data_IF_504592036870
#
_entry.id   IF_504592036870
#
_cell.length_a   1.000
_cell.length_b   1.000
_cell.length_c   1.000
_cell.angle_alpha   90.00
_cell.angle_beta   90.00
_cell.angle_gamma   90.00
#
_symmetry.space_group_name_H-M   'P 1'
#
loop_
_entity.id
_entity.type
_entity.pdbx_description
1 polymer ?
#
# COMPACT_ATOMS: atom_id res chain seq x y z
N UNK A 1 29.00 50.59 -13.33
CA UNK A 1 29.58 49.50 -12.63
C UNK A 1 29.48 48.11 -13.12
N UNK A 2 29.30 47.59 -13.65
CA UNK A 2 28.80 46.44 -13.88
C UNK A 2 30.31 45.01 -12.99
N UNK A 3 29.80 44.65 -12.32
CA UNK A 3 30.87 43.86 -11.61
C UNK A 3 31.60 42.75 -12.38
N UNK A 4 32.71 43.47 -12.30
CA UNK A 4 34.36 42.64 -13.21
C UNK A 4 33.89 41.25 -13.11
N UNK A 5 34.39 40.43 -14.03
CA UNK A 5 34.48 38.71 -14.18
C UNK A 5 35.49 38.04 -12.92
N UNK A 6 36.06 38.79 -11.91
CA UNK A 6 36.60 38.07 -10.96
C UNK A 6 35.34 38.01 -9.82
N UNK A 7 34.30 38.69 -9.98
CA UNK A 7 33.10 39.05 -8.60
C UNK A 7 32.45 36.99 -9.09
N UNK A 8 32.21 37.17 -9.94
CA UNK A 8 31.07 35.69 -10.63
C UNK A 8 31.91 34.54 -10.21
N UNK A 9 33.32 34.49 -10.46
CA UNK A 9 34.43 33.49 -10.08
C UNK A 9 34.28 32.83 -8.56
N UNK A 10 34.25 33.93 -7.77
CA UNK A 10 33.77 34.01 -6.38
C UNK A 10 33.15 33.15 -5.50
N UNK A 11 31.90 34.11 -5.89
CA UNK A 11 30.54 33.54 -5.87
C UNK A 11 30.20 31.65 -6.20
N UNK A 12 30.74 31.66 -7.67
CA UNK A 12 30.41 30.51 -7.90
C UNK A 12 31.30 29.36 -7.17
N UNK A 13 32.33 29.37 -6.36
CA UNK A 13 33.36 29.11 -5.17
C UNK A 13 32.95 28.58 -4.48
N UNK A 14 31.95 30.10 -3.72
CA UNK A 14 31.38 30.02 -2.46
C UNK A 14 30.36 29.28 -2.29
N UNK A 15 29.31 29.03 -3.69
CA UNK A 15 28.78 28.40 -4.03
C UNK A 15 28.57 26.36 -3.73
N UNK A 16 29.85 26.20 -4.50
CA UNK A 16 30.18 24.94 -4.43
C UNK A 16 30.60 24.59 -3.33
N UNK A 17 31.26 25.48 -2.11
CA UNK A 17 31.98 24.99 -1.29
C UNK A 17 30.90 24.95 0.11
N UNK A 18 29.81 25.64 -0.13
CA UNK A 18 28.46 25.62 0.64
C UNK A 18 27.41 24.45 0.31
N UNK A 19 27.73 23.96 -1.08
CA UNK A 19 26.85 22.90 -1.46
C UNK A 19 27.86 21.34 -0.94
N UNK A 20 29.24 21.06 -1.04
CA UNK A 20 29.56 20.55 -0.44
C UNK A 20 29.90 19.91 0.55
N UNK A 21 29.80 21.12 1.24
CA UNK A 21 29.20 20.93 2.92
C UNK A 21 28.44 20.27 3.32
N UNK A 22 26.70 20.94 2.54
CA UNK A 22 25.55 20.36 3.10
C UNK A 22 25.73 18.66 2.71
N UNK A 23 26.06 18.48 1.50
CA UNK A 23 25.86 16.92 0.75
C UNK A 23 26.79 16.01 1.67
N UNK A 24 27.78 16.77 2.63
CA UNK A 24 28.34 16.14 3.42
C UNK A 24 29.82 15.65 2.25
N UNK A 25 29.80 16.23 1.04
CA UNK A 25 31.15 15.49 0.51
C UNK A 25 32.53 15.60 0.93
N UNK A 26 32.55 16.56 1.83
CA UNK A 26 34.13 17.06 1.96
C UNK A 26 34.21 15.84 3.13
N UNK A 27 33.43 15.38 3.81
CA UNK A 27 33.55 14.39 4.43
C UNK A 27 34.31 13.10 4.03
N UNK A 28 33.74 13.07 2.92
CA UNK A 28 33.91 11.79 2.03
C UNK A 28 35.33 11.92 1.32
N UNK A 29 35.55 12.59 0.68
CA UNK A 29 36.73 13.15 0.09
C UNK A 29 37.55 12.73 1.33
N UNK A 30 37.68 13.24 2.85
CA UNK A 30 38.55 12.92 3.43
C UNK A 30 39.06 11.63 3.66
N UNK A 31 37.52 10.86 4.35
CA UNK A 31 37.81 9.37 4.28
C UNK A 31 38.50 8.63 3.33
N UNK A 32 38.41 8.91 1.68
CA UNK A 32 38.67 8.05 0.90
C UNK A 32 40.45 9.01 0.86
N UNK A 33 40.72 10.70 1.39
CA UNK A 33 42.40 10.34 1.09
C UNK A 33 42.65 9.67 2.32
N UNK A 34 42.13 9.31 3.43
CA UNK A 34 42.68 8.93 4.33
C UNK A 34 43.10 7.56 4.07
N UNK A 35 42.04 6.86 3.63
CA UNK A 35 42.32 5.52 3.56
C UNK A 35 43.39 5.06 1.96
N UNK A 36 43.48 5.86 1.32
CA UNK A 36 44.39 6.22 0.26
C UNK A 36 45.77 6.02 0.59
N UNK A 37 45.69 7.08 1.71
CA UNK A 37 47.09 7.39 2.52
C UNK A 37 47.65 6.05 3.09
N UNK A 38 46.82 5.24 3.86
CA UNK A 38 47.14 4.08 4.50
C UNK A 38 47.41 2.72 3.73
N UNK A 39 46.27 2.38 2.37
CA UNK A 39 46.69 1.33 1.81
C UNK A 39 47.78 1.54 0.79
N UNK A 40 48.16 3.08 0.53
CA UNK A 40 49.61 3.42 -0.85
C UNK A 40 48.94 2.13 -1.91
N UNK A 41 47.79 1.96 -2.32
CA UNK A 41 47.83 0.96 -3.64
C UNK A 41 48.60 1.79 -4.93
N UNK A 42 49.30 0.57 -5.31
CA UNK A 42 49.74 0.84 -6.80
C UNK A 42 48.89 1.64 -8.09
N UNK A 43 48.06 0.83 -7.76
CA UNK A 43 46.19 2.04 -8.73
C UNK A 43 45.86 2.53 -7.76
N UNK A 44 46.25 3.94 -8.11
CA UNK A 44 45.26 4.79 -7.20
C UNK A 44 43.82 4.87 -7.62
N UNK A 45 44.07 5.54 -9.67
CA UNK A 45 42.93 5.06 -9.72
C UNK A 45 41.49 4.88 -9.70
N UNK A 46 42.31 3.02 -9.80
CA UNK A 46 41.22 2.04 -9.12
C UNK A 46 40.44 1.95 -7.74
N UNK A 47 41.73 2.06 -7.27
CA UNK A 47 40.88 2.41 -5.52
C UNK A 47 39.52 3.13 -5.34
N UNK A 48 40.14 4.62 -6.24
CA UNK A 48 39.06 5.80 -5.78
C UNK A 48 37.82 5.22 -6.50
N UNK A 49 38.15 4.47 -8.26
CA UNK A 49 36.79 4.06 -8.34
C UNK A 49 36.12 3.24 -7.28
N UNK A 50 36.39 1.95 -6.77
CA UNK A 50 36.25 0.86 -5.85
C UNK A 50 35.63 1.40 -4.65
N UNK A 51 35.98 2.77 -3.88
CA UNK A 51 35.70 3.29 -3.30
C UNK A 51 34.06 4.11 -3.29
N UNK A 52 34.15 4.74 -4.20
CA UNK A 52 32.93 5.42 -4.73
C UNK A 52 32.04 4.29 -5.12
N UNK A 53 31.84 3.34 -5.77
CA UNK A 53 31.46 2.10 -6.48
C UNK A 53 30.68 1.72 -4.70
N UNK A 54 31.39 1.39 -3.96
CA UNK A 54 31.16 0.83 -2.62
C UNK A 54 30.26 1.77 -2.15
N UNK A 55 30.56 3.15 -1.73
CA UNK A 55 29.73 3.93 -1.28
C UNK A 55 27.96 3.93 -2.48
N UNK A 56 27.91 4.13 -3.72
CA UNK A 56 26.71 3.85 -4.16
C UNK A 56 25.71 3.06 -3.86
N UNK A 57 26.90 1.97 -3.85
CA UNK A 57 25.96 0.89 -3.38
C UNK A 57 25.69 0.17 -2.02
N UNK A 58 26.30 1.05 -0.70
CA UNK A 58 25.80 1.73 0.44
C UNK A 58 24.66 2.46 0.65
N UNK A 59 24.47 3.88 -0.38
CA UNK A 59 23.74 4.32 -0.28
C UNK A 59 22.38 4.04 -0.77
N UNK A 60 21.75 3.17 -2.20
CA UNK A 60 20.98 2.21 -2.32
C UNK A 60 20.03 1.40 -1.49
N UNK A 61 21.49 0.54 -0.90
CA UNK A 61 20.77 -0.18 0.51
C UNK A 61 19.90 0.62 1.96
N UNK A 62 20.98 2.02 1.95
CA UNK A 62 20.20 3.01 2.89
C UNK A 62 19.21 3.57 2.77
N UNK A 63 19.05 3.75 1.21
CA UNK A 63 17.16 4.52 0.56
C UNK A 63 16.72 3.47 0.25
N UNK A 64 16.84 2.11 0.35
CA UNK A 64 16.13 1.04 0.34
C UNK A 64 16.12 0.58 1.90
N UNK A 65 16.49 1.23 3.19
CA UNK A 65 16.14 0.71 4.43
C UNK A 65 15.42 1.66 5.21
N UNK A 66 15.81 3.05 4.79
CA UNK A 66 15.60 4.25 5.19
C UNK A 66 14.31 4.87 4.71
N UNK A 67 13.35 4.11 3.78
CA UNK A 67 12.15 4.81 3.37
C UNK A 67 11.51 5.25 4.89
N UNK A 68 11.58 4.68 5.74
CA UNK A 68 11.43 5.12 7.16
C UNK A 68 11.16 6.65 7.50
N UNK A 69 12.17 7.15 7.56
CA UNK A 69 13.36 8.60 8.06
C UNK A 69 12.32 9.31 7.39
N UNK A 70 12.27 9.60 6.40
CA UNK A 70 11.75 10.85 5.29
C UNK A 70 10.16 11.13 5.92
N UNK A 71 8.94 10.40 6.44
CA UNK A 71 8.11 10.52 7.11
C UNK A 71 8.40 12.00 7.99
N UNK A 72 9.18 12.67 8.18
CA UNK A 72 9.29 13.75 8.85
C UNK A 72 8.61 14.50 8.65
N UNK A 73 7.29 14.72 9.67
CA UNK A 73 6.34 16.09 9.79
C UNK A 73 5.61 16.12 8.12
N UNK A 74 5.08 15.01 7.97
CA UNK A 74 3.80 15.49 6.38
C UNK A 74 2.71 16.24 7.42
N UNK A 75 3.06 17.41 7.57
CA UNK A 75 1.78 18.24 8.22
C UNK A 75 0.99 18.81 7.17
N UNK A 76 0.14 18.26 7.21
CA UNK A 76 -1.09 18.93 6.46
C UNK A 76 -1.11 19.52 5.28
N UNK A 77 -0.19 19.46 4.24
CA UNK A 77 0.68 20.20 3.59
C UNK A 77 -0.45 21.11 2.47
N UNK A 78 -1.57 19.81 2.49
CA UNK A 78 -2.71 20.49 1.72
C UNK A 78 -3.73 21.29 2.61
N UNK A 79 -3.44 21.58 3.62
CA UNK A 79 -3.94 22.91 4.31
C UNK A 79 -4.06 24.19 3.73
N UNK A 80 -2.41 23.88 3.52
CA UNK A 80 -1.91 25.30 3.41
C UNK A 80 -2.04 25.81 1.61
N UNK A 81 -2.13 24.99 1.39
CA UNK A 81 -1.83 24.89 -0.39
C UNK A 81 -3.44 25.64 -0.77
N UNK A 82 -3.45 26.73 -0.49
CA UNK A 82 -4.32 27.70 -0.80
C UNK A 82 -5.20 27.35 -2.28
N UNK A 83 -6.36 26.67 -2.29
CA UNK A 83 -7.28 27.11 -3.47
C UNK A 83 -7.30 26.95 -4.81
N UNK A 84 -6.61 26.40 -5.29
CA UNK A 84 -5.96 26.35 -6.60
C UNK A 84 -7.19 25.32 -7.00
N UNK A 85 -8.02 25.77 -7.85
CA UNK A 85 -9.30 25.42 -8.31
C UNK A 85 -9.28 24.18 -9.55
N UNK A 86 -9.20 22.92 -8.90
CA UNK A 86 -8.56 21.93 -10.06
C UNK A 86 -9.89 22.40 -11.74
N UNK A 87 -10.51 23.06 -11.85
CA UNK A 87 -11.03 23.25 -12.91
C UNK A 87 -9.92 24.29 -13.50
N UNK A 88 -8.74 25.27 -12.89
CA UNK A 88 -8.07 25.75 -13.27
C UNK A 88 -6.63 24.51 -13.49
N UNK A 89 -6.30 23.63 -12.89
CA UNK A 89 -5.69 22.29 -13.46
C UNK A 89 -6.08 22.26 -15.08
N UNK A 90 -7.47 21.72 -15.11
CA UNK A 90 -7.86 21.19 -16.58
C UNK A 90 -7.55 22.37 -17.29
N UNK A 91 -8.26 23.70 -16.97
CA UNK A 91 -7.74 24.91 -18.05
C UNK A 91 -6.42 25.11 -18.13
N UNK A 92 -5.58 25.37 -17.20
CA UNK A 92 -4.13 25.38 -17.21
C UNK A 92 -3.57 24.40 -17.72
N UNK A 93 -3.59 23.37 -17.63
CA UNK A 93 -3.02 21.93 -18.41
C UNK A 93 -4.06 21.12 -19.11
N UNK A 94 -5.53 22.04 -19.93
CA UNK A 94 -5.26 21.62 -21.42
C UNK A 94 -4.36 22.14 -21.96
N UNK A 95 -3.21 22.99 -22.01
CA UNK A 95 -2.73 24.04 -22.16
C UNK A 95 -1.45 24.22 -21.59
N UNK A 96 -0.06 23.56 -20.95
CA UNK A 96 1.33 23.27 -21.18
C UNK A 96 2.09 22.20 -20.98
N UNK A 97 3.24 22.08 -21.53
CA UNK A 97 4.18 20.80 -21.09
C UNK A 97 5.38 22.46 -20.13
N UNK A 98 6.26 22.26 -19.76
CA UNK A 98 6.99 22.60 -18.48
C UNK A 98 7.92 23.80 -19.66
N UNK A 99 7.20 24.67 -19.52
CA UNK A 99 7.51 25.71 -20.13
C UNK A 99 6.48 27.29 -20.27
N UNK A 100 7.08 28.17 -21.21
CA UNK A 100 6.01 29.23 -21.24
C UNK A 100 4.76 28.34 -22.36
N UNK A 101 3.81 28.34 -21.41
CA UNK A 101 2.54 27.93 -22.13
C UNK A 101 2.71 27.57 -23.51
N UNK A 102 3.13 26.01 -23.91
CA UNK A 102 2.87 25.36 -25.26
C UNK A 102 1.64 25.04 -25.21
N UNK A 103 0.36 25.15 -26.11
CA UNK A 103 -0.72 24.81 -26.34
C UNK A 103 -1.17 23.63 -26.74
N UNK A 104 -1.56 22.38 -26.25
CA UNK A 104 -1.62 20.98 -26.70
C UNK A 104 -2.54 20.45 -27.47
N UNK A 105 -3.62 21.19 -27.63
CA UNK A 105 -4.65 21.28 -28.62
C UNK A 105 -4.09 21.15 -29.96
N UNK A 106 -3.38 22.27 -30.31
CA UNK A 106 -2.84 22.32 -31.65
C UNK A 106 -1.50 21.46 -31.99
N UNK A 107 -1.87 20.36 -31.18
CA UNK A 107 -0.70 19.23 -31.57
C UNK A 107 -1.76 18.15 -32.16
N UNK A 108 -1.01 17.70 -33.24
CA UNK A 108 -1.55 16.56 -34.54
C UNK A 108 -2.01 15.54 -33.39
N UNK A 109 -3.07 14.95 -33.51
CA UNK A 109 -4.14 14.06 -33.22
C UNK A 109 -4.44 14.08 -31.41
N UNK A 110 -4.20 15.70 -31.12
CA UNK A 110 -4.83 15.50 -29.75
C UNK A 110 -6.13 15.28 -29.54
N UNK A 111 -6.31 14.60 -28.48
CA UNK A 111 -7.60 14.03 -28.03
C UNK A 111 -7.56 14.09 -26.47
N UNK A 112 -8.94 14.35 -26.08
CA UNK A 112 -8.85 14.40 -23.90
C UNK A 112 -10.30 14.20 -23.48
N UNK A 113 -10.29 14.17 -22.72
CA UNK A 113 -11.78 14.17 -21.82
C UNK A 113 -11.78 14.76 -20.16
N UNK A 114 -12.65 15.03 -19.70
CA UNK A 114 -12.50 15.12 -18.47
C UNK A 114 -13.96 14.66 -17.98
N UNK A 115 -13.78 14.50 -16.51
CA UNK A 115 -15.12 13.71 -15.62
C UNK A 115 -15.51 14.99 -15.04
N UNK A 116 -16.56 15.99 -15.19
CA UNK A 116 -16.98 17.27 -14.38
C UNK A 116 -17.50 17.14 -12.70
N UNK A 117 -18.14 15.62 -12.79
CA UNK A 117 -18.86 15.25 -11.50
C UNK A 117 -17.21 14.72 -10.46
N UNK A 118 -16.30 14.32 -11.00
CA UNK A 118 -15.53 13.43 -10.43
C UNK A 118 -14.64 15.34 -9.60
N UNK A 119 -14.37 16.39 -10.12
CA UNK A 119 -13.71 17.07 -9.97
C UNK A 119 -14.65 18.31 -8.88
N UNK A 120 -16.10 18.17 -8.74
CA UNK A 120 -16.91 18.98 -7.76
C UNK A 120 -16.79 17.80 -6.44
N UNK A 121 -16.92 16.25 -6.72
CA UNK A 121 -17.07 15.16 -5.60
C UNK A 121 -15.97 14.60 -5.07
N UNK A 122 -14.53 15.03 -5.43
CA UNK A 122 -13.77 14.48 -4.81
C UNK A 122 -13.68 14.82 -3.20
N UNK A 123 -13.21 14.15 -2.46
CA UNK A 123 -13.35 13.90 -1.15
C UNK A 123 -11.18 14.32 -0.47
N UNK A 124 -11.59 15.44 0.23
CA UNK A 124 -10.20 15.65 0.90
C UNK A 124 -9.76 14.35 1.81
N UNK A 125 -8.45 13.92 1.55
CA UNK A 125 -7.80 12.74 2.62
C UNK A 125 -6.85 13.19 4.08
N UNK A 126 -7.81 13.33 4.84
CA UNK A 126 -6.96 14.19 6.69
C UNK A 126 -6.13 13.12 6.72
N UNK A 127 -5.91 11.49 6.29
CA UNK A 127 -5.03 10.67 6.97
C UNK A 127 -4.63 9.37 5.67
N UNK A 128 -4.15 8.77 5.86
CA UNK A 128 -3.58 7.11 5.24
C UNK A 128 -4.70 6.32 5.09
N UNK A 129 -5.81 7.14 4.54
CA UNK A 129 -7.48 6.79 4.31
C UNK A 129 -7.61 6.79 2.90
N UNK A 130 -6.75 7.04 2.44
CA UNK A 130 -7.02 6.77 0.81
C UNK A 130 -8.05 5.68 0.34
N UNK A 131 -8.25 4.66 0.22
CA UNK A 131 -9.52 3.85 0.23
C UNK A 131 -10.86 4.54 0.49
N UNK A 132 -10.72 4.99 1.46
CA UNK A 132 -12.32 5.76 2.19
C UNK A 132 -12.32 6.50 1.07
N UNK A 133 -11.17 7.78 0.88
CA UNK A 133 -11.90 9.15 0.12
C UNK A 133 -11.87 9.06 -0.92
N UNK A 134 -11.43 7.64 -1.85
CA UNK A 134 -11.78 7.70 -3.19
C UNK A 134 -12.99 6.67 -3.32
N UNK A 135 -13.37 6.24 -2.35
CA UNK A 135 -14.82 5.10 -2.45
C UNK A 135 -15.40 6.31 -2.02
N UNK A 136 -15.60 6.86 -1.19
CA UNK A 136 -16.92 8.25 -1.28
C UNK A 136 -16.57 8.88 -2.32
N UNK A 137 -15.35 9.55 -3.11
CA UNK A 137 -15.67 10.47 -3.77
C UNK A 137 -15.89 10.07 -5.44
N UNK A 138 -15.82 8.65 -5.03
CA UNK A 138 -16.58 7.79 -6.57
C UNK A 138 -17.58 7.64 -6.49
N UNK A 139 -18.24 7.58 -4.78
CA UNK A 139 -19.84 7.64 -4.61
C UNK A 139 -20.27 8.48 -5.03
N UNK A 140 -19.88 9.83 -4.66
CA UNK A 140 -20.51 11.37 -4.56
C UNK A 140 -20.48 11.81 -6.34
N UNK A 141 -19.61 11.35 -7.40
CA UNK A 141 -19.38 11.83 -8.27
C UNK A 141 -20.25 11.20 -9.14
N UNK A 142 -20.80 9.87 -8.32
CA UNK A 142 -22.05 8.86 -9.68
C UNK A 142 -23.43 9.32 -9.15
N UNK A 143 -23.56 10.33 -8.32
CA UNK A 143 -24.82 10.95 -7.79
C UNK A 143 -24.78 12.57 -8.01
N UNK A 144 -23.60 12.84 -8.90
CA UNK A 144 -23.43 14.60 -8.50
C UNK A 144 -23.83 15.09 -7.42
N UNK A 145 -23.44 14.52 -6.10
CA UNK A 145 -23.43 15.00 -4.93
C UNK A 145 -22.00 15.74 -4.76
N UNK A 146 -21.82 17.21 -4.58
CA UNK A 146 -21.05 17.89 -4.79
C UNK A 146 -20.25 17.91 -3.33
N UNK A 147 -18.72 17.77 -2.88
CA UNK A 147 -17.83 17.37 -1.92
C UNK A 147 -18.29 18.56 -0.43
N UNK A 148 -19.29 19.30 -0.92
CA UNK A 148 -19.67 20.49 0.25
C UNK A 148 -20.89 20.30 0.70
N UNK A 149 -21.48 19.37 -0.10
CA UNK A 149 -23.34 18.97 0.05
C UNK A 149 -23.25 18.21 1.52
N UNK A 150 -24.15 18.67 2.58
CA UNK A 150 -24.76 18.22 3.88
C UNK A 150 -24.71 16.65 3.67
N UNK A 151 -25.15 15.85 2.12
CA UNK A 151 -25.58 14.65 2.22
C UNK A 151 -24.28 13.83 1.67
N UNK A 152 -23.61 13.98 1.17
CA UNK A 152 -22.17 13.91 0.54
C UNK A 152 -21.87 12.28 1.79
N UNK A 153 -21.51 11.20 0.78
CA UNK A 153 -20.70 10.30 1.82
C UNK A 153 -19.34 11.21 2.08
N UNK A 154 -19.03 10.43 3.31
CA UNK A 154 -17.91 10.75 4.05
C UNK A 154 -17.04 9.94 3.65
N UNK A 155 -15.49 10.02 4.53
CA UNK A 155 -15.14 9.43 4.77
C UNK A 155 -14.75 8.35 6.16
N UNK A 156 -15.59 9.06 6.98
CA UNK A 156 -16.22 8.01 8.22
C UNK A 156 -16.88 7.25 7.89
N UNK A 157 -18.27 7.25 7.17
CA UNK A 157 -18.81 6.50 6.35
C UNK A 157 -18.35 5.35 5.96
N UNK A 158 -17.66 5.29 5.39
CA UNK A 158 -16.96 4.29 4.35
C UNK A 158 -16.32 3.55 4.94
N UNK A 159 -15.26 4.36 6.33
CA UNK A 159 -14.09 3.53 7.34
C UNK A 159 -14.97 2.69 8.02
N UNK A 160 -16.40 2.97 8.61
CA UNK A 160 -17.13 1.94 9.20
C UNK A 160 -17.84 0.96 8.47
N UNK A 161 -18.11 0.81 7.38
CA UNK A 161 -18.20 -0.15 6.17
C UNK A 161 -17.23 -0.97 6.23
N UNK A 162 -16.10 -0.78 6.24
CA UNK A 162 -15.04 -1.11 5.89
C UNK A 162 -14.17 -2.02 7.01
N UNK A 163 -15.02 -0.90 8.18
CA UNK A 163 -14.53 -1.66 9.76
C UNK A 163 -14.95 -3.39 9.77
N UNK A 164 -16.52 -2.64 9.30
CA UNK A 164 -17.20 -3.76 9.34
C UNK A 164 -17.04 -4.90 8.43
N UNK A 165 -16.63 -4.99 7.68
CA UNK A 165 -16.36 -5.91 6.48
C UNK A 165 -15.06 -7.01 7.23
N UNK A 166 -14.36 -5.77 8.08
CA UNK A 166 -12.69 -6.50 8.25
C UNK A 166 -12.80 -7.29 9.72
N UNK A 167 -14.00 -6.73 10.58
CA UNK A 167 -14.35 -7.95 11.89
C UNK A 167 -14.93 -8.92 11.27
N UNK A 168 -15.98 -8.43 10.22
CA UNK A 168 -16.32 -10.34 10.16
C UNK A 168 -15.22 -11.55 9.49
N UNK A 169 -14.12 -10.34 8.67
CA UNK A 169 -13.28 -11.35 8.51
C UNK A 169 -12.44 -11.69 9.45
N UNK A 170 -12.42 -10.97 10.31
CA UNK A 170 -11.55 -11.34 11.98
C UNK A 170 -12.46 -12.68 12.68
N UNK A 171 -13.54 -12.24 12.83
CA UNK A 171 -14.79 -13.23 13.81
C UNK A 171 -14.55 -14.63 13.05
N UNK A 172 -14.79 -14.65 11.39
CA UNK A 172 -14.53 -16.34 11.12
C UNK A 172 -13.37 -16.57 11.37
N UNK A 173 -11.82 -15.31 10.90
CA UNK A 173 -10.65 -15.99 11.18
C UNK A 173 -10.56 -16.80 12.72
N UNK A 174 -10.96 -16.11 13.46
CA UNK A 174 -11.33 -16.42 14.79
C UNK A 174 -12.04 -17.79 15.33
N UNK A 175 -13.35 -17.69 14.38
CA UNK A 175 -13.79 -18.90 14.75
C UNK A 175 -13.24 -20.34 14.11
N UNK A 176 -12.53 -20.39 12.97
CA UNK A 176 -11.49 -21.02 12.46
C UNK A 176 -10.50 -21.52 13.17
N UNK A 177 -10.04 -20.59 13.65
CA UNK A 177 -8.43 -20.77 14.78
C UNK A 177 -9.18 -21.84 15.93
N UNK A 178 -10.47 -21.21 16.36
CA UNK A 178 -11.64 -21.98 17.85
C UNK A 178 -11.49 -23.26 17.31
N UNK A 179 -12.39 -23.67 16.23
CA UNK A 179 -12.54 -25.10 15.59
C UNK A 179 -11.19 -26.08 15.21
N UNK A 180 -9.75 -25.51 15.41
CA UNK A 180 -8.80 -25.88 14.65
C UNK A 180 -8.51 -26.50 15.85
N UNK A 181 -8.40 -25.56 16.82
CA UNK A 181 -7.79 -25.83 18.71
C UNK A 181 -8.78 -26.65 19.26
N UNK A 182 -9.93 -26.78 18.53
CA UNK A 182 -10.77 -27.38 19.39
C UNK A 182 -11.33 -26.91 20.75
N UNK A 183 -11.46 -26.01 20.43
CA UNK A 183 -12.14 -25.20 22.04
C UNK A 183 -13.70 -23.93 21.76
N UNK A 184 -14.14 -24.06 22.58
CA UNK A 184 -15.26 -23.32 22.73
C UNK A 184 -15.48 -21.76 21.61
N UNK A 185 -16.77 -21.80 20.84
CA UNK A 185 -16.74 -20.76 19.81
C UNK A 185 -16.37 -19.40 20.98
N UNK A 186 -15.85 -18.30 20.41
CA UNK A 186 -15.56 -17.14 21.72
C UNK A 186 -14.49 -17.46 22.69
N UNK A 187 -13.88 -18.68 22.85
CA UNK A 187 -13.01 -18.83 23.86
C UNK A 187 -11.78 -18.12 23.48
N UNK A 188 -11.23 -17.35 22.03
CA UNK A 188 -10.14 -16.75 21.87
C UNK A 188 -9.82 -15.35 22.83
N UNK A 189 -11.58 -14.90 22.63
CA UNK A 189 -11.55 -13.89 22.94
C UNK A 189 -10.65 -13.07 24.66
N UNK A 190 -10.63 -13.83 25.43
CA UNK A 190 -9.48 -13.54 26.42
C UNK A 190 -8.48 -13.37 26.45
N UNK A 191 -8.10 -14.22 25.01
CA UNK A 191 -6.02 -14.23 24.78
C UNK A 191 -6.41 -12.70 24.07
N UNK A 192 -7.28 -12.54 22.94
CA UNK A 192 -6.90 -11.35 22.36
C UNK A 192 -6.69 -10.20 23.64
N UNK A 193 -7.91 -9.87 24.42
CA UNK A 193 -7.78 -9.19 25.55
C UNK A 193 -6.56 -8.84 26.35
N UNK A 194 -5.92 -10.09 26.72
CA UNK A 194 -4.50 -10.06 27.46
C UNK A 194 -3.63 -9.38 26.05
N UNK A 195 -3.79 -9.85 25.07
CA UNK A 195 -2.30 -9.54 24.07
C UNK A 195 -2.63 -8.32 24.20
N UNK A 196 -3.57 -7.04 24.09
CA UNK A 196 -4.04 -5.53 24.10
C UNK A 196 -3.63 -4.98 25.22
N UNK A 197 -3.85 -5.38 26.45
CA UNK A 197 -3.41 -5.12 27.98
C UNK A 197 -1.82 -5.07 28.02
N UNK A 198 -1.26 -6.18 27.58
CA UNK A 198 0.34 -6.65 27.77
C UNK A 198 0.99 -5.41 26.33
N UNK A 199 0.02 -4.67 25.17
CA UNK A 199 0.47 -4.03 24.39
C UNK A 199 0.69 -2.48 24.75
N UNK A 200 -0.58 -2.14 25.59
CA UNK A 200 -0.81 -0.71 26.14
C UNK A 200 0.02 -0.84 27.03
N UNK A 201 0.28 -1.91 28.13
CA UNK A 201 1.47 -1.97 29.12
C UNK A 201 3.00 -1.42 28.80
N UNK A 202 3.33 -2.04 27.55
CA UNK A 202 4.41 -1.47 26.87
C UNK A 202 4.52 0.27 25.88
N UNK A 203 3.27 0.84 26.09
CA UNK A 203 3.12 1.83 25.47
C UNK A 203 3.12 1.81 24.11
N UNK A 204 2.29 0.46 23.53
CA UNK A 204 2.18 0.46 22.11
C UNK A 204 0.84 0.08 21.58
N UNK A 205 0.46 1.03 20.62
CA UNK A 205 -1.21 0.80 20.01
C UNK A 205 -1.02 0.38 18.91
N UNK A 206 -2.37 -0.65 18.48
CA UNK A 206 -2.76 -1.15 16.96
C UNK A 206 -3.09 0.56 16.39
N UNK A 207 -2.87 1.69 16.57
CA UNK A 207 -3.73 2.68 16.05
C UNK A 207 -2.77 3.47 16.40
N UNK A 208 -0.91 3.62 16.61
CA UNK A 208 -0.04 3.75 17.38
C UNK A 208 0.94 4.22 15.72
N UNK A 209 1.95 5.01 15.56
CA UNK A 209 2.50 5.63 14.32
C UNK A 209 3.69 4.96 14.61
N UNK A 210 4.73 4.87 14.32
CA UNK A 210 6.23 4.81 14.05
C UNK A 210 6.76 3.81 15.14
N UNK A 211 7.22 4.28 15.97
CA UNK A 211 7.93 3.66 17.08
C UNK A 211 6.68 2.78 18.35
N UNK A 212 5.68 3.67 18.41
CA UNK A 212 4.33 3.21 19.01
C UNK A 212 3.51 2.22 18.25
N UNK A 213 4.14 1.69 17.09
CA UNK A 213 3.03 1.24 15.72
C UNK A 213 3.27 -0.65 16.45
N UNK A 214 2.29 -0.84 16.68
CA UNK A 214 2.40 -2.75 16.88
C UNK A 214 2.47 -2.57 15.25
N UNK A 215 3.29 -3.56 15.01
CA UNK A 215 3.56 -4.37 13.75
C UNK A 215 3.35 -5.84 13.96
N UNK A 216 3.15 -6.48 12.21
CA UNK A 216 2.82 -8.03 12.83
C UNK A 216 3.64 -8.82 14.15
N UNK A 217 5.05 -8.41 13.35
CA UNK A 217 5.92 -9.07 14.49
C UNK A 217 6.40 -8.85 15.79
N UNK A 218 5.91 -7.52 16.17
CA UNK A 218 5.91 -7.11 17.79
C UNK A 218 4.43 -7.75 18.11
N UNK A 219 3.86 -7.54 17.41
CA UNK A 219 2.05 -8.31 18.16
C UNK A 219 2.47 -10.01 18.33
N UNK A 220 2.88 -10.94 17.46
CA UNK A 220 3.23 -12.14 17.35
C UNK A 220 4.59 -12.91 18.70
N UNK A 221 5.17 -11.57 18.97
CA UNK A 221 6.22 -11.86 19.74
C UNK A 221 6.01 -11.35 21.34
N UNK A 222 4.66 -10.34 21.56
CA UNK A 222 3.86 -10.41 22.36
C UNK A 222 2.99 -11.58 22.59
N UNK A 223 2.52 -11.98 21.87
CA UNK A 223 1.49 -13.09 21.58
C UNK A 223 2.01 -14.32 22.33
N UNK A 224 3.03 -14.57 21.69
CA UNK A 224 4.21 -15.87 22.49
C UNK A 224 4.89 -15.73 23.71
N UNK A 225 5.05 -14.65 24.06
CA UNK A 225 5.32 -13.79 25.63
C UNK A 225 4.35 -14.22 26.24
N UNK A 226 3.59 -13.45 25.90
CA UNK A 226 2.18 -14.09 26.75
C UNK A 226 1.64 -15.41 27.01
N UNK A 227 1.82 -16.27 26.11
CA UNK A 227 1.82 -17.96 26.53
C UNK A 227 3.22 -18.49 27.15
N UNK A 228 3.90 -18.33 27.46
CA UNK A 228 4.73 -17.89 28.03
C UNK A 228 5.11 -17.80 29.22
N UNK A 229 4.77 -16.44 30.22
CA UNK A 229 4.69 -16.49 30.99
C UNK A 229 3.80 -17.04 32.14
N UNK A 230 2.37 -17.10 31.26
CA UNK A 230 1.02 -17.63 31.87
C UNK A 230 1.58 -18.99 32.72
N UNK A 231 2.07 -19.54 34.04
CA UNK A 231 2.05 -20.39 34.87
C UNK A 231 0.94 -21.27 34.21
N UNK A 232 0.91 -22.70 34.16
CA UNK A 232 0.48 -23.28 34.26
C UNK A 232 -0.50 -23.27 35.21
N UNK A 233 -1.46 -22.60 35.07
CA UNK A 233 -2.75 -23.07 35.83
C UNK A 233 -2.85 -23.90 36.62
N UNK A 234 -2.62 -24.75 37.67
CA UNK A 234 -2.91 -25.65 39.01
C UNK A 234 -2.36 -27.31 38.58
N UNK A 235 -1.65 -27.69 39.34
CA UNK A 235 -1.25 -29.31 39.83
C UNK A 235 -2.73 -30.11 39.04
N UNK A 236 -1.66 -31.02 37.92
CA UNK A 236 -2.79 -32.18 37.50
C UNK A 236 -2.79 -33.02 38.33
N UNK A 237 -2.93 -32.99 39.77
CA UNK A 237 -2.59 -33.68 40.67
C UNK A 237 -3.97 -34.74 41.56
N UNK A 238 -5.15 -34.39 40.44
CA UNK A 238 -6.03 -35.11 41.09
C UNK A 238 -6.61 -36.20 39.79
N UNK A 239 -6.06 -36.51 39.27
CA UNK A 239 -6.97 -37.61 37.87
C UNK A 239 -6.03 -39.28 38.28
N UNK A 240 -5.64 -39.30 39.09
CA UNK A 240 -4.87 -40.55 39.70
C UNK A 240 -5.87 -41.27 40.94
N UNK A 241 -6.98 -41.12 40.70
CA UNK A 241 -8.56 -41.74 41.41
C UNK A 241 -8.79 -42.78 40.78
N UNK A 242 -8.84 -43.83 41.26
CA UNK A 242 -9.01 -45.60 40.58
C UNK A 242 -10.71 -45.09 39.89
N UNK A 243 -10.36 -45.74 38.79
CA UNK A 243 -11.43 -46.12 37.91
C UNK A 243 -12.50 -47.06 38.17
N UNK A 244 -13.51 -47.25 39.43
CA UNK A 244 -14.07 -47.70 39.99
C UNK A 244 -15.50 -47.19 39.68
N UNK A 245 -15.96 -47.74 38.89
CA UNK A 245 -17.77 -48.43 38.16
C UNK A 245 -18.51 -47.29 37.86
N UNK A 246 -18.26 -45.93 37.33
CA UNK A 246 -18.82 -45.41 36.98
C UNK A 246 -19.39 -44.90 35.61
N UNK A 247 -20.68 -45.90 35.61
CA UNK A 247 -20.92 -46.28 34.44
C UNK A 247 -22.48 -44.92 33.85
N UNK A 248 -21.77 -43.70 33.70
CA UNK A 248 -22.74 -42.72 33.32
C UNK A 248 -22.39 -42.38 31.93
N UNK A 249 -23.08 -42.46 31.10
CA UNK A 249 -23.35 -41.49 29.96
C UNK A 249 -23.85 -40.00 29.59
N UNK A 250 -22.35 -39.54 29.16
CA UNK A 250 -22.39 -38.49 29.22
C UNK A 250 -21.33 -37.19 30.23
N UNK A 251 -19.93 -37.65 30.37
CA UNK A 251 -19.21 -36.86 31.03
C UNK A 251 -18.86 -35.78 29.72
N UNK A 252 -19.50 -34.39 29.83
CA UNK A 252 -18.57 -33.20 29.12
C UNK A 252 -17.46 -33.50 29.02
N UNK A 253 -16.33 -33.68 28.21
CA UNK A 253 -14.89 -33.39 28.61
C UNK A 253 -14.78 -32.31 28.84
N UNK A 254 -13.80 -31.70 30.03
CA UNK A 254 -13.32 -30.34 30.91
C UNK A 254 -13.07 -29.51 29.47
N UNK A 255 -13.07 -28.29 29.78
CA UNK A 255 -13.04 -27.35 28.22
C UNK A 255 -11.55 -27.12 28.45
N UNK A 256 -11.16 -27.21 27.16
CA UNK A 256 -10.15 -26.89 26.14
C UNK A 256 -9.73 -25.94 27.05
N UNK A 257 -8.65 -25.18 27.98
CA UNK A 257 -8.06 -23.91 27.97
C UNK A 257 -7.41 -23.48 26.56
N UNK A 258 -7.55 -22.22 26.18
CA UNK A 258 -7.13 -21.47 24.96
C UNK A 258 -5.92 -21.06 25.25
N UNK A 259 -4.93 -20.92 26.19
CA UNK A 259 -4.14 -20.65 26.51
C UNK A 259 -3.20 -21.69 26.51
N UNK A 260 -3.38 -23.08 27.18
CA UNK A 260 -2.84 -24.04 26.77
C UNK A 260 -2.93 -24.80 25.11
N UNK A 261 -3.84 -24.79 24.32
CA UNK A 261 -4.19 -25.40 23.07
C UNK A 261 -3.32 -24.13 22.41
N UNK A 262 -3.14 -23.28 21.99
CA UNK A 262 -2.25 -22.01 21.70
C UNK A 262 -0.19 -22.26 22.28
N UNK A 263 -0.40 -22.55 22.92
CA UNK A 263 0.84 -22.84 24.09
C UNK A 263 1.24 -24.01 22.81
N UNK A 264 0.72 -25.18 22.89
CA UNK A 264 1.20 -26.34 22.43
C UNK A 264 1.24 -26.17 21.09
N UNK A 265 0.61 -25.25 20.15
CA UNK A 265 0.69 -25.30 18.62
C UNK A 265 1.86 -24.62 18.31
N UNK A 266 1.56 -23.07 18.74
CA UNK A 266 2.93 -22.28 18.42
C UNK A 266 3.77 -22.55 19.35
N UNK A 267 4.45 -22.82 19.80
CA UNK A 267 5.65 -23.60 20.71
C UNK A 267 6.34 -24.82 19.78
N UNK A 268 5.70 -25.96 19.10
CA UNK A 268 5.67 -27.02 18.34
C UNK A 268 6.45 -26.11 16.93
N UNK A 269 5.75 -25.33 16.04
CA UNK A 269 6.24 -24.67 14.99
C UNK A 269 7.47 -24.38 15.25
N UNK A 270 8.20 -23.39 15.59
CA UNK A 270 9.25 -23.13 16.35
C UNK A 270 10.42 -23.85 16.35
N UNK A 271 10.11 -25.34 16.99
CA UNK A 271 10.96 -26.54 16.64
C UNK A 271 11.15 -27.01 15.71
N UNK A 272 9.96 -27.19 14.40
CA UNK A 272 10.43 -27.39 13.15
C UNK A 272 10.75 -26.26 12.33
N UNK A 273 10.69 -25.28 12.85
CA UNK A 273 11.35 -24.05 11.76
C UNK A 273 12.91 -23.99 12.31
N UNK A 274 13.17 -24.14 13.57
CA UNK A 274 14.84 -24.08 14.00
C UNK A 274 15.73 -25.89 13.52
N UNK A 275 15.01 -26.47 12.89
CA UNK A 275 15.11 -28.02 12.70
C UNK A 275 15.64 -28.07 11.14
N UNK A 276 14.12 -27.53 10.31
CA UNK A 276 14.56 -27.07 8.84
C UNK A 276 15.60 -26.02 8.66
N UNK A 277 16.07 -25.21 9.43
CA UNK A 277 17.24 -24.35 9.59
C UNK A 277 18.73 -24.92 9.87
N UNK A 278 18.74 -26.45 9.80
CA UNK A 278 20.04 -26.76 9.82
C UNK A 278 20.40 -27.29 8.60
N UNK A 279 21.52 -27.16 8.13
CA UNK A 279 22.21 -27.10 6.71
C UNK A 279 21.86 -28.91 6.10
N UNK A 280 20.60 -28.42 5.58
CA UNK A 280 20.18 -29.79 4.53
C UNK A 280 21.17 -29.99 3.15
N UNK A 281 21.89 -30.38 3.22
CA UNK A 281 23.13 -30.96 1.92
C UNK A 281 21.66 -31.65 1.27
N UNK A 282 21.50 -31.30 -0.17
CA UNK A 282 20.87 -32.19 -1.17
C UNK A 282 19.37 -32.94 -0.77
N UNK A 283 18.70 -32.66 -0.83
CA UNK A 283 17.24 -33.49 -1.60
C UNK A 283 15.99 -32.33 -1.90
N UNK A 284 16.25 -32.22 -3.38
CA UNK A 284 15.24 -32.06 -4.22
C UNK A 284 14.11 -32.63 -4.90
N UNK A 285 12.89 -32.01 -4.36
CA UNK A 285 12.40 -31.96 -5.72
C UNK A 285 11.27 -33.51 -5.63
N UNK A 286 10.52 -33.71 -4.60
CA UNK A 286 9.12 -34.33 -4.55
C UNK A 286 7.81 -33.01 -3.93
N UNK A 287 7.18 -32.87 -4.66
CA UNK A 287 5.81 -32.05 -4.94
C UNK A 287 4.55 -33.26 -4.71
N UNK A 288 4.88 -33.58 -3.21
CA UNK A 288 3.82 -34.53 -2.81
C UNK A 288 3.20 -33.23 -1.60
N UNK A 289 1.53 -33.59 -1.83
CA UNK A 289 0.56 -33.05 -1.39
C UNK A 289 0.21 -33.55 -0.24
N UNK A 290 1.00 -33.11 0.54
CA UNK A 290 0.94 -33.00 2.32
C UNK A 290 -0.55 -32.93 2.43
N UNK A 291 -1.30 -33.84 2.89
CA UNK A 291 -2.55 -33.25 4.15
C UNK A 291 -1.80 -32.62 5.43
N UNK A 292 -1.36 -31.43 5.55
CA UNK A 292 -2.26 -30.87 6.76
C UNK A 292 -1.49 -30.73 7.89
N UNK A 293 -0.16 -30.24 7.73
CA UNK A 293 0.42 -29.19 8.73
C UNK A 293 -0.47 -27.80 8.68
N UNK A 294 -0.85 -27.47 9.61
CA UNK A 294 -1.72 -26.08 9.38
C UNK A 294 -0.46 -25.31 10.20
N UNK A 295 -0.62 -24.13 9.65
CA UNK A 295 0.63 -23.18 9.69
C UNK A 295 0.05 -22.22 10.95
N UNK A 296 0.09 -22.88 12.05
CA UNK A 296 -0.46 -21.88 13.12
C UNK A 296 -0.11 -20.70 13.30
N UNK A 297 1.03 -20.36 13.13
CA UNK A 297 1.72 -18.82 13.44
C UNK A 297 1.45 -17.97 12.27
N UNK A 298 0.54 -18.26 10.88
CA UNK A 298 0.34 -17.61 9.72
C UNK A 298 -1.20 -17.76 9.92
N UNK A 299 -1.94 -18.58 10.42
CA UNK A 299 -3.47 -18.26 11.04
C UNK A 299 -3.79 -17.21 12.38
N UNK A 300 -2.49 -17.29 13.37
CA UNK A 300 -2.95 -16.35 14.24
C UNK A 300 -2.18 -14.89 13.85
N UNK A 301 -1.18 -15.04 12.99
CA UNK A 301 -0.71 -13.81 12.61
C UNK A 301 -1.91 -12.74 12.03
N UNK A 302 -2.50 -14.24 10.89
CA UNK A 302 -3.66 -13.26 9.77
C UNK A 302 -4.74 -12.73 10.49
N UNK A 303 -5.32 -13.26 11.76
CA UNK A 303 -6.02 -12.78 13.04
C UNK A 303 -6.13 -11.23 13.71
N UNK A 304 -4.65 -11.40 14.17
CA UNK A 304 -3.80 -10.33 14.39
C UNK A 304 -3.76 -8.90 13.22
N UNK A 305 -3.55 -8.95 12.23
CA UNK A 305 -3.77 -8.36 11.18
C UNK A 305 -4.75 -7.46 11.06
N UNK A 306 -5.57 -8.52 11.21
CA UNK A 306 -7.69 -8.61 10.33
C UNK A 306 -8.04 -7.50 11.64
N UNK A 307 -7.90 -7.64 12.88
CA UNK A 307 -7.68 -7.00 14.36
C UNK A 307 -7.19 -5.74 14.07
N UNK A 308 -6.14 -5.79 14.06
CA UNK A 308 -5.25 -4.22 13.84
C UNK A 308 -6.08 -3.71 12.78
N UNK A 309 -6.77 -4.27 11.84
CA UNK A 309 -7.40 -3.36 10.58
C UNK A 309 -8.64 -2.84 11.05
N UNK A 310 -9.19 -3.31 11.65
CA UNK A 310 -10.79 -3.11 12.49
C UNK A 310 -10.39 -1.89 13.31
N UNK A 311 -9.41 -1.83 14.22
CA UNK A 311 -9.12 -0.69 15.14
C UNK A 311 -8.28 0.36 14.24
N UNK A 312 -7.96 0.08 12.88
CA UNK A 312 -7.37 1.46 12.41
C UNK A 312 -7.86 2.01 11.60
N UNK A 313 -9.07 1.43 11.03
CA UNK A 313 -10.37 1.54 10.30
C UNK A 313 -10.98 2.62 11.11
N UNK A 314 -11.55 2.06 12.98
CA UNK A 314 -12.41 3.04 13.11
C UNK A 314 -11.62 4.08 14.41
N UNK A 315 -9.95 4.20 13.90
CA UNK A 315 -9.16 5.29 14.85
C UNK A 315 -9.73 6.88 14.41
N UNK A 316 -9.84 7.67 15.26
CA UNK A 316 -9.51 9.39 14.81
C UNK A 316 -9.13 9.40 13.24
N UNK A 317 -8.13 9.04 12.89
CA UNK A 317 -7.66 9.42 11.69
C UNK A 317 -7.14 7.83 10.93
N UNK A 318 -8.63 7.40 10.22
CA UNK A 318 -8.30 6.07 9.73
C UNK A 318 -7.31 5.35 8.71
N UNK A 319 -6.94 4.48 8.80
CA UNK A 319 -6.05 4.25 7.89
C UNK A 319 -6.50 2.61 7.13
N UNK A 320 -6.18 2.35 5.81
CA UNK A 320 -6.55 1.82 4.64
C UNK A 320 -6.05 0.48 3.98
N UNK A 321 -4.19 0.58 4.95
CA UNK A 321 -3.91 -0.24 4.19
C UNK A 321 -3.86 -1.56 4.67
N UNK A 322 -4.60 -2.09 5.17
CA UNK A 322 -5.55 -3.54 5.49
C UNK A 322 -6.58 -4.00 4.45
N UNK A 323 -6.77 -3.04 3.87
CA UNK A 323 -8.22 -3.38 2.68
C UNK A 323 -7.85 -2.78 1.05
N UNK A 324 -7.01 -3.79 0.55
CA UNK A 324 -7.17 -4.70 -0.71
C UNK A 324 -8.04 -4.16 -1.85
N UNK A 325 -8.15 -4.48 -2.65
CA UNK A 325 -8.70 -4.12 -4.01
C UNK A 325 -10.07 -4.77 -3.84
N UNK A 326 -10.12 -6.16 -3.47
CA UNK A 326 -11.48 -7.18 -3.10
C UNK A 326 -12.20 -6.21 -2.09
N UNK A 327 -11.23 -5.63 -0.93
CA UNK A 327 -12.36 -4.97 0.04
C UNK A 327 -12.76 -4.01 -0.35
N UNK A 328 -12.04 -3.05 -1.15
CA UNK A 328 -12.67 -1.65 -1.45
C UNK A 328 -13.55 -2.21 -2.44
N UNK A 329 -13.97 -2.89 -3.10
CA UNK A 329 -14.57 -3.34 -4.39
C UNK A 329 -16.72 -3.47 -2.97
N UNK A 330 -16.04 -4.73 -1.93
CA UNK A 330 -17.11 -4.98 -1.56
C UNK A 330 -18.12 -3.50 -0.58
N UNK A 331 -16.45 -2.77 0.22
CA UNK A 331 -16.87 -1.38 0.78
C UNK A 331 -18.43 -0.74 -0.06
N UNK A 332 -17.28 -0.28 -1.32
CA UNK A 332 -18.53 0.33 -2.22
C UNK A 332 -19.98 -0.29 -2.63
N UNK A 333 -19.92 -1.98 -2.88
CA UNK A 333 -21.29 -2.58 -2.98
C UNK A 333 -22.11 -2.09 -1.83
N UNK A 334 -21.35 -2.48 -0.63
CA UNK A 334 -22.03 -2.53 0.95
C UNK A 334 -22.59 -0.69 0.85
N UNK A 335 -21.94 0.64 0.55
CA UNK A 335 -21.91 1.75 0.71
C UNK A 335 -23.38 1.62 -0.30
N UNK A 336 -23.17 1.39 -1.22
CA UNK A 336 -24.36 1.84 -2.28
C UNK A 336 -25.66 1.07 -1.66
N UNK A 337 -25.52 -0.14 -1.16
CA UNK A 337 -26.73 -0.82 -0.17
C UNK A 337 -27.02 0.34 0.69
N UNK A 338 -26.53 0.56 1.73
CA UNK A 338 -26.49 1.49 2.28
C UNK A 338 -27.42 2.55 2.31
N UNK A 339 -27.40 3.13 0.67
CA UNK A 339 -27.94 4.54 0.53
C UNK A 339 -29.35 3.95 -0.22
N UNK A 340 -29.16 2.93 0.05
CA UNK A 340 -30.41 2.27 -0.98
C UNK A 340 -30.22 2.47 -2.62
N UNK A 341 -28.99 2.45 -3.09
CA UNK A 341 -28.26 2.33 -4.51
C UNK A 341 -28.19 1.14 -4.93
N UNK A 342 -27.77 1.27 -6.75
CA UNK A 342 -27.51 0.49 -7.04
C UNK A 342 -25.96 0.22 -7.88
N UNK A 343 -24.90 -0.15 -8.12
CA UNK A 343 -23.50 -0.14 -7.90
C UNK A 343 -23.18 -1.79 -8.61
N UNK A 344 -22.48 -1.37 -10.03
CA UNK A 344 -21.28 -2.30 -10.37
C UNK A 344 -19.96 -2.12 -10.28
N UNK A 345 -19.46 -2.77 -9.62
CA UNK A 345 -17.56 -2.91 -9.53
C UNK A 345 -16.94 -3.96 -10.41
N UNK A 346 -16.33 -3.33 -11.28
CA UNK A 346 -15.37 -4.34 -11.51
C UNK A 346 -14.24 -3.93 -12.53
N UNK A 347 -13.24 -5.27 -12.41
CA UNK A 347 -11.71 -5.16 -13.02
C UNK A 347 -11.62 -4.53 -14.09
N UNK A 348 -11.37 -2.99 -14.53
CA UNK A 348 -11.23 -2.54 -16.02
C UNK A 348 -9.34 -3.14 -16.39
N UNK A 349 -8.93 -2.89 -15.84
CA UNK A 349 -7.01 -3.36 -16.11
C UNK A 349 -6.68 -3.69 -14.73
N UNK A 350 -5.46 -4.73 -14.93
CA UNK A 350 -5.42 -5.58 -14.05
C UNK A 350 -4.22 -6.70 -14.31
N UNK A 351 -3.31 -6.75 -13.72
CA UNK A 351 -2.10 -7.98 -14.30
C UNK A 351 -2.89 -9.29 -14.53
N UNK A 352 -2.65 -10.00 -15.79
CA UNK A 352 -2.94 -10.93 -16.53
C UNK A 352 -3.14 -12.22 -15.37
N UNK A 353 -4.46 -12.82 -14.65
CA UNK A 353 -4.39 -13.54 -13.99
C UNK A 353 -4.64 -13.59 -12.34
N UNK A 354 -4.44 -12.11 -12.21
CA UNK A 354 -4.91 -11.22 -10.60
C UNK A 354 -6.36 -11.26 -10.30
N UNK A 355 -7.00 -10.74 -10.64
CA UNK A 355 -8.75 -10.96 -10.65
C UNK A 355 -9.04 -11.19 -11.81
N UNK A 356 -10.37 -12.13 -11.41
CA UNK A 356 -10.73 -12.72 -12.14
C UNK A 356 -12.10 -11.74 -13.00
N UNK A 357 -11.90 -12.03 -13.98
CA UNK A 357 -13.05 -11.38 -15.56
C UNK A 357 -12.24 -9.76 -15.25
N UNK A 358 -10.90 -9.63 -15.98
CA UNK A 358 -10.33 -8.49 -15.89
C UNK A 358 -10.43 -8.20 -17.15
N UNK A 359 -10.97 -6.93 -17.75
CA UNK A 359 -11.48 -6.71 -19.61
C UNK A 359 -10.60 -6.53 -20.25
N UNK A 360 -9.31 -5.95 -19.40
CA UNK A 360 -8.31 -5.61 -20.48
C UNK A 360 -6.68 -5.92 -19.77
N UNK A 361 -6.50 -7.35 -19.38
CA UNK A 361 -4.97 -8.09 -18.58
C UNK A 361 -4.06 -7.16 -19.24
N UNK A 362 -3.03 -7.37 -18.21
CA UNK A 362 -2.04 -6.73 -18.88
C UNK A 362 -0.68 -7.88 -18.74
N UNK A 363 0.34 -7.50 -19.23
CA UNK A 363 1.08 -8.73 -19.53
C UNK A 363 2.56 -7.60 -19.49
N UNK A 364 4.03 -8.16 -19.41
CA UNK A 364 4.90 -7.85 -19.48
C UNK A 364 5.70 -8.02 -21.30
N UNK A 365 5.21 -8.51 -21.98
CA UNK A 365 5.44 -8.95 -23.20
C UNK A 365 4.02 -8.51 -24.08
N UNK A 366 3.38 -7.63 -23.45
CA UNK A 366 2.16 -6.66 -24.35
C UNK A 366 2.97 -6.05 -24.90
N UNK A 367 2.75 -6.09 -26.99
CA UNK A 367 2.62 -5.49 -27.85
C UNK A 367 2.10 -4.01 -28.14
N UNK A 368 2.85 -2.97 -28.82
CA UNK A 368 2.06 -1.91 -29.03
C UNK A 368 0.51 -1.72 -29.49
N UNK A 369 -0.03 -2.59 -30.19
CA UNK A 369 -1.48 -3.25 -30.53
C UNK A 369 -2.34 -3.20 -28.99
N UNK A 370 -1.43 -4.01 -28.31
CA UNK A 370 -2.32 -4.54 -27.02
C UNK A 370 -1.97 -3.37 -26.06
N UNK A 371 -0.88 -2.69 -26.32
CA UNK A 371 -1.05 -1.14 -24.94
C UNK A 371 -2.19 -0.74 -25.88
N UNK A 372 -2.11 -0.26 -27.40
CA UNK A 372 -3.53 0.68 -28.10
C UNK A 372 -4.71 0.04 -27.28
N UNK A 373 -4.97 -1.40 -27.49
CA UNK A 373 -6.07 -1.68 -26.98
C UNK A 373 -7.19 -1.55 -25.67
N UNK A 374 -5.89 -1.70 -24.56
CA UNK A 374 -6.11 -1.34 -23.10
C UNK A 374 -6.09 -0.33 -22.75
N UNK A 375 -5.34 1.25 -23.55
CA UNK A 375 -5.63 2.49 -23.72
C UNK A 375 -7.16 2.58 -24.21
N UNK A 376 -7.82 1.94 -25.41
CA UNK A 376 -9.06 2.36 -25.63
C UNK A 376 -10.29 1.58 -24.93
N UNK A 377 -9.74 0.45 -23.87
CA UNK A 377 -10.65 0.24 -23.11
C UNK A 377 -10.73 1.41 -22.10
N UNK A 378 -9.44 1.77 -21.73
CA UNK A 378 -9.74 2.79 -20.44
C UNK A 378 -10.69 3.95 -21.10
N UNK A 379 -9.99 4.60 -22.05
CA UNK A 379 -10.94 5.95 -22.83
C UNK A 379 -12.75 5.22 -22.44
N UNK A 380 -12.73 4.11 -23.12
CA UNK A 380 -14.19 3.72 -23.12
C UNK A 380 -14.76 3.64 -22.25
N UNK A 381 -14.41 3.30 -21.07
CA UNK A 381 -14.75 2.92 -19.92
C UNK A 381 -14.83 4.46 -19.30
N UNK A 382 -14.05 4.81 -18.75
CA UNK A 382 -13.95 6.25 -19.01
C UNK A 382 -15.09 8.02 -19.57
N UNK A 383 -15.17 7.18 -20.43
CA UNK A 383 -16.77 7.64 -21.31
C UNK A 383 -18.14 7.08 -21.32
N UNK A 384 -18.04 6.39 -20.12
CA UNK A 384 -19.32 5.92 -20.13
C UNK A 384 -20.27 6.84 -18.95
N UNK A 385 -21.46 7.58 -19.35
CA UNK A 385 -21.90 8.21 -18.22
C UNK A 385 -22.33 7.32 -17.25
N UNK A 386 -22.40 8.02 -16.22
CA UNK A 386 -22.57 7.19 -14.65
C UNK A 386 -21.30 6.57 -14.23
N UNK A 387 -20.32 6.31 -15.21
CA UNK A 387 -19.21 5.47 -14.66
C UNK A 387 -17.76 6.79 -14.10
N UNK A 388 -17.32 5.86 -13.31
CA UNK A 388 -16.04 6.31 -12.63
C UNK A 388 -14.96 5.39 -12.58
N UNK A 389 -13.79 5.35 -13.09
CA UNK A 389 -12.06 5.03 -12.52
C UNK A 389 -11.87 5.27 -11.29
N UNK A 390 -11.25 4.28 -10.58
CA UNK A 390 -10.45 4.40 -9.20
C UNK A 390 -9.31 3.62 -9.37
N UNK A 391 -7.91 3.97 -9.04
CA UNK A 391 -6.79 3.52 -9.85
C UNK A 391 -6.33 3.09 -8.26
N UNK A 392 -5.60 2.00 -7.92
CA UNK A 392 -5.15 1.48 -7.17
C UNK A 392 -3.77 2.01 -7.40
N UNK A 393 -3.02 2.58 -7.04
CA UNK A 393 -1.48 2.55 -7.33
C UNK A 393 -0.85 2.29 -5.94
N UNK A 394 0.75 2.25 -5.86
CA UNK A 394 1.12 1.35 -4.78
C UNK A 394 0.98 1.66 -3.75
N UNK A 395 0.45 2.77 -2.50
CA UNK A 395 0.17 2.10 -1.48
C UNK A 395 -0.96 3.28 -1.42
N UNK A 396 -1.68 3.61 -2.51
CA UNK A 396 -2.59 4.95 -2.41
C UNK A 396 -3.72 4.27 -3.43
N UNK A 397 -5.01 4.41 -2.78
CA UNK A 397 -6.11 4.61 -4.13
C UNK A 397 -6.61 5.88 -4.36
N UNK A 398 -6.23 6.27 -5.63
CA UNK A 398 -7.20 7.75 -5.93
C UNK A 398 -7.96 7.65 -7.79
N UNK A 399 -8.65 8.41 -7.79
CA UNK A 399 -9.83 8.39 -8.98
C UNK A 399 -8.90 8.95 -9.85
N UNK A 400 -9.44 8.03 -11.43
CA UNK A 400 -8.93 9.34 -12.60
C UNK A 400 -9.75 10.15 -13.10
N UNK A 401 -9.47 11.72 -13.53
CA UNK A 401 -10.14 12.41 -13.43
C UNK A 401 -10.54 13.36 -15.20
N UNK A 402 -9.53 12.97 -15.78
CA UNK A 402 -9.50 12.90 -16.86
C UNK A 402 -8.08 12.19 -17.66
N UNK A 403 -8.21 12.47 -19.21
CA UNK A 403 -7.68 11.77 -19.72
C UNK A 403 -7.24 12.38 -21.04
N UNK A 404 -5.68 12.14 -21.46
CA UNK A 404 -5.47 13.16 -22.79
C UNK A 404 -4.75 12.32 -23.84
N UNK A 405 -4.42 12.49 -24.76
CA UNK A 405 -3.42 12.25 -25.70
C UNK A 405 -2.93 12.77 -26.97
N UNK A 406 -1.72 12.59 -27.74
CA UNK A 406 -1.46 13.39 -28.97
C UNK A 406 -0.13 12.67 -29.32
N UNK A 407 0.20 12.98 -30.90
CA UNK A 407 1.26 13.20 -31.17
C UNK A 407 2.07 13.83 -30.68
N UNK A 408 3.52 13.00 -30.28
CA UNK A 408 4.56 13.93 -29.72
C UNK A 408 5.49 13.94 -31.15
N UNK A 409 5.53 14.99 -31.57
CA UNK A 409 6.79 14.71 -32.52
C UNK A 409 8.05 15.07 -31.68
N UNK A 410 8.82 13.94 -32.03
CA UNK A 410 10.50 13.62 -31.36
C UNK A 410 10.88 14.86 -32.49
N UNK A 411 11.14 15.62 -31.73
CA UNK A 411 12.47 16.88 -32.33
C UNK A 411 13.64 16.42 -31.81
N UNK A 412 14.29 15.02 -33.15
CA UNK A 412 15.36 14.74 -33.17
C UNK A 412 16.48 15.85 -32.83
N UNK A 413 17.14 15.97 -31.84
CA UNK A 413 17.86 17.09 -32.28
C UNK A 413 18.98 16.86 -33.02
N UNK A 414 19.52 16.03 -33.97
CA UNK A 414 20.00 15.84 -35.04
C UNK A 414 19.09 16.17 -36.34
N UNK A 415 18.04 16.52 -36.20
CA UNK A 415 17.02 16.98 -37.17
C UNK A 415 16.64 15.47 -38.28
N UNK A 416 16.92 14.29 -37.75
CA UNK A 416 16.41 13.21 -38.55
C UNK A 416 14.79 13.25 -38.34
N UNK A 417 14.00 13.07 -39.40
CA UNK A 417 12.44 12.74 -39.28
C UNK A 417 12.18 11.63 -38.16
N UNK A 418 12.00 11.86 -37.03
CA UNK A 418 11.73 10.90 -35.75
C UNK A 418 9.99 10.17 -36.21
N UNK A 419 9.52 8.98 -35.81
CA UNK A 419 8.75 8.64 -35.88
C UNK A 419 7.79 9.39 -35.04
N UNK A 420 6.61 10.19 -35.29
CA UNK A 420 5.61 10.66 -34.39
C UNK A 420 5.37 9.63 -32.81
N UNK A 421 5.55 10.03 -31.97
CA UNK A 421 5.38 9.04 -30.81
C UNK A 421 4.07 9.67 -30.19
N UNK A 422 2.94 8.65 -29.63
CA UNK A 422 1.78 8.41 -29.51
C UNK A 422 1.72 8.96 -27.88
N UNK A 423 1.60 9.86 -27.19
CA UNK A 423 1.87 10.07 -25.91
C UNK A 423 0.40 9.99 -25.09
N UNK A 424 0.15 9.44 -24.14
CA UNK A 424 -1.26 9.24 -23.34
C UNK A 424 -1.10 9.56 -21.99
N UNK A 425 -1.94 10.00 -21.85
CA UNK A 425 -1.93 10.18 -20.01
C UNK A 425 -3.02 10.66 -19.01
N UNK A 426 -3.25 10.10 -17.94
CA UNK A 426 -4.75 10.25 -17.06
C UNK A 426 -4.03 11.31 -16.28
N UNK A 427 -4.82 12.30 -15.72
CA UNK A 427 -5.34 13.49 -14.53
C UNK A 427 -5.20 12.50 -13.39
N UNK A 428 -4.48 12.33 -12.19
CA UNK A 428 -5.26 11.74 -11.24
C UNK A 428 -4.11 12.40 -9.86
N UNK A 429 -4.34 11.96 -8.55
CA UNK A 429 -3.56 12.19 -7.42
C UNK A 429 -2.72 11.20 -7.40
N UNK A 430 -1.54 11.74 -6.92
CA UNK A 430 -0.07 11.06 -6.50
C UNK A 430 -0.21 11.19 -4.96
N UNK A 431 -0.47 11.61 -4.31
CA UNK A 431 -0.43 12.12 -2.78
C UNK A 431 -2.31 12.90 -2.44
N UNK A 432 -2.51 12.56 -1.46
CA UNK A 432 -4.23 13.12 -1.47
C UNK A 432 -5.05 12.60 -2.09
N UNK A 433 -6.29 13.09 -2.42
CA UNK A 433 -7.20 12.94 -3.14
C UNK A 433 -7.52 14.10 -4.21
N UNK A 434 -6.84 15.10 -4.37
CA UNK A 434 -6.86 16.21 -5.27
C UNK A 434 -6.62 16.13 -6.42
N UNK A 435 -6.72 16.23 -7.50
CA UNK A 435 -6.36 15.91 -8.59
C UNK A 435 -5.43 16.92 -9.01
N UNK A 436 -3.75 16.77 -9.17
CA UNK A 436 -2.77 16.87 -8.88
C UNK A 436 -1.92 16.84 -10.41
N UNK A 437 -1.88 15.13 -10.70
CA UNK A 437 -0.47 15.03 -11.59
C UNK A 437 -1.03 14.52 -12.99
N UNK A 438 -0.61 15.13 -14.19
CA UNK A 438 -0.04 13.63 -15.00
C UNK A 438 0.01 13.14 -15.40
N UNK A 439 -0.42 11.86 -15.63
CA UNK A 439 0.33 10.39 -15.08
C UNK A 439 0.53 9.34 -16.84
N UNK A 440 1.80 9.69 -17.03
CA UNK A 440 1.80 8.39 -18.37
C UNK A 440 0.86 7.01 -18.43
N UNK A 441 0.54 6.87 -19.43
CA UNK A 441 -0.23 5.48 -19.55
C UNK A 441 1.17 4.36 -19.45
N UNK A 442 2.27 4.41 -19.76
CA UNK A 442 2.58 3.40 -19.39
C UNK A 442 3.59 3.78 -17.95
N UNK A 443 3.53 4.14 -17.02
CA UNK A 443 3.80 4.16 -16.06
C UNK A 443 2.35 3.86 -14.92
N UNK A 444 1.23 4.07 -15.58
CA UNK A 444 -0.05 3.25 -15.04
C UNK A 444 0.18 1.94 -15.05
N UNK A 445 0.54 1.41 -16.41
CA UNK A 445 0.82 -0.22 -16.62
C UNK A 445 1.83 -0.69 -16.38
N UNK A 446 3.07 0.21 -15.67
CA UNK A 446 4.13 -0.36 -14.93
C UNK A 446 3.84 -0.49 -13.46
N UNK A 447 3.16 0.55 -12.95
CA UNK A 447 2.59 -0.01 -11.51
C UNK A 447 1.68 -0.93 -11.60
N UNK A 448 0.52 -1.42 -12.26
CA UNK A 448 -0.81 -2.59 -12.10
C UNK A 448 0.18 -3.81 -12.44
N UNK A 449 1.26 -3.38 -13.51
CA UNK A 449 2.35 -5.00 -13.22
C UNK A 449 2.58 -5.54 -11.75
N UNK A 450 3.25 -4.26 -11.33
CA UNK A 450 4.14 -4.16 -9.97
C UNK A 450 3.96 -5.02 -8.66
N UNK A 451 2.22 -5.71 -8.90
CA UNK A 451 1.82 -6.40 -7.42
C UNK A 451 0.06 -6.98 -8.28
N UNK A 452 -0.01 -8.08 -7.60
CA UNK A 452 -1.35 -8.89 -8.01
C UNK A 452 -2.71 -8.18 -7.18
N UNK A 453 -2.36 -7.07 -6.59
CA UNK A 453 -3.72 -6.36 -5.86
C UNK A 453 -4.04 -5.18 -6.38
N UNK A 454 -2.50 -4.54 -7.82
CA UNK A 454 -3.29 -3.65 -8.08
C UNK A 454 -3.67 -3.51 -9.21
N UNK A 455 -4.86 -2.57 -9.47
CA UNK A 455 -5.93 -2.63 -10.08
C UNK A 455 -6.45 -1.23 -10.63
N UNK A 456 -7.03 -1.09 -11.90
CA UNK A 456 -8.46 -0.21 -12.32
C UNK A 456 -9.42 -0.80 -12.31
N UNK A 457 -10.48 -0.52 -11.31
CA UNK A 457 -11.77 -0.50 -11.27
C UNK A 457 -12.27 0.64 -11.68
N UNK A 458 -13.43 -0.14 -12.68
CA UNK A 458 -14.30 0.30 -13.05
C UNK A 458 -15.60 0.62 -12.45
N UNK A 459 -16.36 1.41 -11.56
CA UNK A 459 -17.35 1.63 -10.92
C UNK A 459 -18.53 2.57 -11.40
N UNK A 460 -19.65 1.62 -11.82
CA UNK A 460 -20.83 2.49 -12.38
C UNK A 460 -22.06 2.27 -11.75
N UNK A 461 -23.24 2.82 -11.51
CA UNK A 461 -24.49 2.83 -11.58
C UNK A 461 -24.77 1.78 -12.39
N UNK A 462 -25.66 0.28 -11.47
CA UNK A 462 -26.19 -0.79 -11.81
C UNK A 462 -27.23 -0.22 -12.90
#
# INVERSE_FOLDING_TARGET
>A
MPGGPSDSAHEAVRAAEAYFEECGIRRLFTDLLVQLGQDRPKDVLGAIRAYLDGLARGWDKEKASGKEAEEEEEHDADASLLEVDPLRLLAEYHFPGKGPHVDLSARTAWAGGFNRSLLESWVPQPSPCCGCASAAGAFNALWRIKRDASDACTIREVAEIMAAQVEQQQLQKQRRLERLLGVAAGALEPFLAALDARLAEQGLSWTGLKAKAVTKQIAMANARELLRSRTRSGPREALDAPEEEAGGAGAELPPVDVFEALREVLCQERQEEEEEEAPEEELENVAATSVGSTKWGKEVSELLVKRKGVLRLRAERPNTSEVGSGGLRTALLQLAQAREEQLKVSCLMARKGSMAQTAAPLTKADGAEAVHAQWAALKAAFGLPGGVLLFHLTNHYALVFAWREWLEDEADPAGSAGSAALRRQILTARRGQRPSAWMDFEEVREILLGWKGYALLHVKRA
#
